data_IF_263461631810
#
_entry.id   IF_263461631810
#
_cell.length_a   1.000
_cell.length_b   1.000
_cell.length_c   1.000
_cell.angle_alpha   90.00
_cell.angle_beta   90.00
_cell.angle_gamma   90.00
#
_symmetry.space_group_name_H-M   'P 1'
#
loop_
_entity.id
_entity.type
_entity.pdbx_description
1 polymer ?
#
# COMPACT_ATOMS: atom_id res chain seq x y z
N UNK A 1 -10.87 -13.50 -12.63
CA UNK A 1 -9.74 -13.84 -13.77
C UNK A 1 -9.32 -12.80 -14.74
N UNK A 2 -10.60 -12.41 -15.11
CA UNK A 2 -10.83 -11.22 -16.23
C UNK A 2 -10.06 -9.61 -15.97
N UNK A 3 -10.76 -9.43 -14.76
CA UNK A 3 -10.09 -8.18 -13.79
C UNK A 3 -8.76 -7.96 -13.77
N UNK A 4 -8.02 -9.17 -13.15
CA UNK A 4 -6.90 -9.16 -12.37
C UNK A 4 -5.52 -8.94 -14.18
N UNK A 5 -6.34 -9.87 -15.24
CA UNK A 5 -5.84 -9.52 -16.63
C UNK A 5 -5.58 -8.06 -17.20
N UNK A 6 -6.82 -7.41 -16.92
CA UNK A 6 -6.80 -5.95 -17.72
C UNK A 6 -6.15 -5.28 -16.68
N UNK A 7 -6.31 -5.75 -15.25
CA UNK A 7 -4.73 -4.75 -14.31
C UNK A 7 -3.56 -4.87 -14.84
N UNK A 8 -3.41 -6.20 -15.22
CA UNK A 8 -2.24 -6.41 -15.65
C UNK A 8 -1.60 -5.79 -17.19
N UNK A 9 -2.57 -5.39 -17.93
CA UNK A 9 -2.42 -5.07 -19.16
C UNK A 9 -2.31 -3.10 -18.69
N UNK A 10 -3.36 -2.89 -17.93
CA UNK A 10 -3.22 -1.37 -17.54
C UNK A 10 -1.76 -0.63 -16.56
N UNK A 11 -1.21 -1.40 -15.69
CA UNK A 11 -0.01 -1.52 -15.53
C UNK A 11 0.85 -1.80 -16.46
N UNK A 12 1.48 -2.56 -17.20
CA UNK A 12 1.84 -2.58 -18.39
C UNK A 12 2.18 -1.51 -19.40
N UNK A 13 1.19 -0.89 -19.52
CA UNK A 13 0.70 0.38 -20.12
C UNK A 13 1.54 1.61 -19.56
N UNK A 14 1.12 1.58 -18.27
CA UNK A 14 1.85 2.55 -17.61
C UNK A 14 3.37 3.00 -17.54
N UNK A 15 4.15 1.62 -17.43
CA UNK A 15 5.14 1.63 -17.35
C UNK A 15 5.99 1.85 -19.33
N UNK A 16 5.12 2.26 -19.88
CA UNK A 16 5.49 2.69 -21.34
C UNK A 16 5.52 4.25 -21.30
N UNK A 17 5.19 4.79 -20.46
CA UNK A 17 5.89 6.20 -20.50
C UNK A 17 6.93 6.30 -19.93
N UNK A 18 7.70 6.87 -20.79
CA UNK A 18 9.31 7.08 -20.75
C UNK A 18 9.99 7.66 -19.37
N UNK A 19 10.54 7.12 -18.50
CA UNK A 19 10.65 7.21 -17.19
C UNK A 19 12.15 8.60 -16.99
N UNK A 20 11.83 9.43 -18.16
CA UNK A 20 12.91 10.59 -18.55
C UNK A 20 12.53 11.37 -17.27
N UNK A 21 11.60 11.48 -16.23
CA UNK A 21 10.86 12.54 -15.37
C UNK A 21 11.21 11.74 -13.85
N UNK A 22 11.74 10.44 -13.90
CA UNK A 22 11.88 9.77 -12.36
C UNK A 22 13.69 9.35 -12.40
N UNK A 23 14.29 10.02 -12.31
CA UNK A 23 15.70 9.94 -12.30
C UNK A 23 16.46 8.70 -13.28
N UNK A 24 17.53 9.02 -13.45
CA UNK A 24 18.40 8.31 -14.47
C UNK A 24 18.74 7.16 -14.36
N UNK A 25 17.91 6.12 -13.33
CA UNK A 25 18.19 4.66 -13.09
C UNK A 25 17.96 3.81 -13.64
N UNK A 26 18.67 2.95 -13.90
CA UNK A 26 18.47 1.58 -14.94
C UNK A 26 17.28 0.97 -13.77
N UNK A 27 16.37 0.47 -14.42
CA UNK A 27 15.62 -0.83 -13.72
C UNK A 27 16.35 -2.17 -13.86
N UNK A 28 17.05 -2.36 -12.62
CA UNK A 28 17.98 -3.28 -12.01
C UNK A 28 16.43 -5.02 -11.59
N UNK A 29 17.04 -5.92 -12.50
CA UNK A 29 16.35 -7.36 -11.79
C UNK A 29 16.24 -7.57 -10.30
N UNK A 30 17.52 -6.42 -9.68
CA UNK A 30 17.81 -6.71 -7.83
C UNK A 30 16.58 -5.93 -7.81
N UNK A 31 16.04 -4.39 -7.57
CA UNK A 31 15.16 -3.78 -7.45
C UNK A 31 13.79 -3.80 -7.80
N UNK A 32 13.24 -5.21 -8.91
CA UNK A 32 12.18 -5.78 -9.14
C UNK A 32 11.79 -7.20 -7.88
N UNK A 33 13.28 -7.88 -7.75
CA UNK A 33 13.35 -8.93 -6.68
C UNK A 33 13.15 -8.47 -4.85
N UNK A 34 13.27 -7.32 -4.93
CA UNK A 34 13.28 -6.33 -3.87
C UNK A 34 11.29 -5.73 -3.29
N UNK A 35 10.87 -4.87 -4.85
CA UNK A 35 9.91 -5.07 -4.86
C UNK A 35 8.77 -5.88 -4.66
N UNK A 36 8.88 -7.01 -5.35
CA UNK A 36 8.11 -8.43 -4.99
C UNK A 36 7.86 -8.92 -2.85
N UNK A 37 9.46 -8.36 -2.68
CA UNK A 37 9.84 -9.36 -1.50
C UNK A 37 8.99 -8.45 -0.51
N UNK A 38 9.18 -7.40 -0.95
CA UNK A 38 8.10 -6.17 -0.03
C UNK A 38 6.86 -6.58 -0.34
N UNK A 39 5.77 -6.48 -1.32
CA UNK A 39 4.95 -7.57 -1.60
C UNK A 39 4.31 -8.15 -0.61
N UNK A 40 4.97 -9.30 -0.97
CA UNK A 40 4.84 -11.03 -0.15
C UNK A 40 4.60 -10.29 1.46
N UNK A 41 5.90 -9.39 1.81
CA UNK A 41 5.52 -9.07 3.59
C UNK A 41 4.25 -8.09 3.97
N UNK A 42 3.56 -7.48 3.27
CA UNK A 42 2.80 -6.40 3.04
C UNK A 42 1.45 -7.26 2.83
N UNK A 43 1.14 -8.19 2.32
CA UNK A 43 0.44 -9.52 2.42
C UNK A 43 0.34 -10.56 3.42
N UNK A 44 1.63 -10.58 3.90
CA UNK A 44 1.60 -11.33 5.35
C UNK A 44 1.36 -10.52 6.60
N UNK A 45 1.80 -8.83 6.58
CA UNK A 45 1.45 -8.12 7.65
C UNK A 45 0.02 -8.14 7.78
N UNK A 46 -0.80 -7.70 6.40
CA UNK A 46 -2.17 -7.43 6.72
C UNK A 46 -3.05 -9.04 7.29
N UNK A 47 -2.73 -10.25 6.47
CA UNK A 47 -3.33 -11.12 7.13
C UNK A 47 -2.95 -11.40 8.59
N UNK A 48 -1.78 -11.41 9.35
CA UNK A 48 -1.51 -11.65 10.80
C UNK A 48 -2.27 -9.96 11.10
N UNK A 49 -2.46 -9.26 10.73
CA UNK A 49 -3.09 -7.94 11.46
C UNK A 49 -4.61 -8.46 11.49
N UNK A 50 -5.03 -9.15 10.57
CA UNK A 50 -6.46 -9.31 10.53
C UNK A 50 -7.02 -10.19 11.74
N UNK A 51 -5.84 -11.23 11.68
CA UNK A 51 -6.12 -11.75 12.82
C UNK A 51 -5.91 -11.44 14.49
N UNK A 52 -4.65 -10.65 14.78
CA UNK A 52 -4.65 -10.01 15.76
C UNK A 52 -5.69 -9.03 16.17
N UNK A 53 -6.21 -7.87 15.38
CA UNK A 53 -6.93 -6.98 15.32
C UNK A 53 -8.38 -7.71 15.68
N UNK A 54 -8.68 -8.89 15.59
CA UNK A 54 -10.48 -9.33 16.52
C UNK A 54 -10.22 -8.93 17.67
N UNK A 55 -9.32 -9.75 18.47
CA UNK A 55 -8.84 -9.32 19.90
C UNK A 55 -8.43 -7.87 20.35
N UNK A 56 -7.60 -7.96 20.13
CA UNK A 56 -6.54 -6.49 20.86
C UNK A 56 -6.89 -5.15 20.36
N UNK A 57 -7.00 -4.73 21.17
CA UNK A 57 -7.39 -3.11 20.84
C UNK A 57 -6.60 -2.54 19.91
N UNK A 58 -6.63 -1.19 19.52
CA UNK A 58 -6.00 -0.42 18.77
C UNK A 58 -4.27 0.01 19.16
N UNK A 59 -3.97 -0.09 20.20
CA UNK A 59 -3.06 1.05 20.61
C UNK A 59 -1.78 -0.36 21.57
N UNK A 60 -2.62 -1.34 21.59
CA UNK A 60 -2.07 -2.39 21.95
C UNK A 60 -1.20 -3.14 20.85
N UNK A 61 -2.39 -3.01 19.33
CA UNK A 61 -1.30 -3.59 18.67
C UNK A 61 -0.23 -2.52 17.81
N UNK A 62 -1.15 -1.53 17.56
CA UNK A 62 0.08 -0.29 17.14
C UNK A 62 1.57 -0.37 17.37
N UNK A 63 0.89 0.22 18.86
CA UNK A 63 2.46 0.77 19.13
C UNK A 63 3.90 -0.57 19.63
N UNK A 64 3.02 -1.54 20.04
CA UNK A 64 5.01 -2.74 19.82
C UNK A 64 5.11 -3.21 18.19
N UNK A 65 3.91 -3.33 17.51
CA UNK A 65 4.08 -3.48 15.84
C UNK A 65 5.27 -2.19 15.31
N UNK A 66 4.84 -0.85 15.37
CA UNK A 66 5.68 0.31 15.27
C UNK A 66 7.15 0.20 15.90
N UNK A 67 7.46 -0.36 17.70
CA UNK A 67 8.42 -0.11 17.99
C UNK A 67 9.33 -1.33 17.25
N UNK A 68 8.68 -1.94 17.16
CA UNK A 68 9.88 -3.82 16.71
C UNK A 68 9.93 -2.77 15.61
N UNK A 69 9.12 -2.44 14.77
CA UNK A 69 9.78 -1.78 13.32
C UNK A 69 10.98 -0.79 12.96
N UNK A 70 10.77 0.18 14.00
CA UNK A 70 12.07 1.32 14.79
C UNK A 70 12.84 0.87 15.21
N UNK A 71 13.01 -0.66 15.68
CA UNK A 71 14.40 -1.39 16.42
C UNK A 71 14.94 -1.73 15.49
N UNK A 72 14.14 -2.81 14.44
CA UNK A 72 14.57 -3.06 13.14
C UNK A 72 15.04 -2.03 11.82
N UNK A 73 14.42 -0.91 11.82
CA UNK A 73 14.97 -0.13 10.82
C UNK A 73 16.19 0.65 11.07
N UNK A 74 16.41 0.86 12.37
CA UNK A 74 17.63 1.75 13.14
C UNK A 74 18.59 1.10 12.32
N UNK A 75 19.26 -0.39 13.16
CA UNK A 75 20.17 -0.75 12.53
C UNK A 75 20.66 -0.69 10.66
N UNK A 76 19.42 -0.97 10.66
CA UNK A 76 19.78 -1.17 9.21
C UNK A 76 19.86 0.19 8.08
N UNK A 77 19.51 1.26 8.43
CA UNK A 77 19.50 2.79 8.00
C UNK A 77 21.10 2.82 8.67
N UNK A 78 21.52 2.94 9.49
CA UNK A 78 22.98 2.79 10.23
C UNK A 78 23.80 1.91 8.70
N UNK A 79 23.56 0.91 8.53
CA UNK A 79 24.84 -0.52 7.71
C UNK A 79 24.41 0.52 6.25
N UNK A 80 23.39 0.96 6.04
CA UNK A 80 22.99 1.09 4.68
C UNK A 80 23.25 3.02 4.30
N UNK A 81 22.83 3.78 5.26
CA UNK A 81 23.12 5.19 4.79
C UNK A 81 24.24 5.95 4.65
N UNK A 82 25.65 6.50 3.91
CA UNK A 82 25.96 7.23 4.54
C UNK A 82 25.38 8.57 5.33
N UNK A 83 26.26 8.79 6.22
CA UNK A 83 26.24 9.66 7.23
C UNK A 83 25.25 9.96 8.11
N UNK A 84 25.09 9.43 9.55
CA UNK A 84 23.94 9.64 10.29
C UNK A 84 23.31 10.93 10.81
N UNK A 85 24.29 11.91 10.36
CA UNK A 85 23.56 13.48 10.79
C UNK A 85 23.02 14.36 9.89
N UNK A 86 23.43 13.76 8.61
CA UNK A 86 22.59 14.43 7.44
C UNK A 86 22.09 14.15 6.98
N UNK A 87 22.01 12.59 6.31
CA UNK A 87 20.74 11.96 5.77
C UNK A 87 20.62 10.33 6.52
N UNK A 88 21.31 10.22 7.52
CA UNK A 88 20.90 9.20 8.45
C UNK A 88 20.24 9.50 9.64
N UNK A 89 20.22 8.18 10.11
CA UNK A 89 18.92 8.02 11.62
C UNK A 89 18.39 9.07 12.04
N UNK A 90 19.25 10.35 12.31
CA UNK A 90 19.05 11.77 13.09
C UNK A 90 19.38 12.76 11.96
N UNK A 91 19.51 12.78 10.68
CA UNK A 91 19.63 13.93 9.87
C UNK A 91 18.24 14.58 9.96
N UNK A 92 17.22 13.89 9.61
CA UNK A 92 16.01 14.54 9.58
C UNK A 92 15.81 15.55 10.88
N UNK A 93 16.40 15.34 12.21
CA UNK A 93 16.02 16.05 12.98
C UNK A 93 16.30 17.58 13.35
N UNK A 94 17.92 18.10 12.52
CA UNK A 94 17.93 19.10 12.85
C UNK A 94 17.85 19.59 11.51
N UNK A 95 17.27 19.05 10.46
CA UNK A 95 17.32 19.62 8.85
C UNK A 95 15.86 19.76 8.54
N UNK A 96 15.55 21.10 7.32
CA UNK A 96 14.39 21.57 7.22
C UNK A 96 13.54 20.33 6.66
N UNK A 97 13.55 18.93 6.72
CA UNK A 97 12.74 18.24 6.63
C UNK A 97 12.11 17.38 7.75
N UNK A 98 12.33 18.01 8.70
CA UNK A 98 11.73 17.83 10.45
C UNK A 98 10.28 17.44 10.41
N UNK A 99 9.79 18.58 9.79
CA UNK A 99 8.11 19.26 9.76
C UNK A 99 7.62 18.15 8.50
N UNK A 100 8.29 17.21 7.59
CA UNK A 100 7.60 16.75 6.57
C UNK A 100 7.84 15.26 7.20
N UNK A 101 9.05 15.00 7.73
CA UNK A 101 8.99 13.49 8.39
C UNK A 101 8.35 13.58 9.82
N UNK A 102 8.07 14.25 10.49
CA UNK A 102 6.50 14.63 11.52
C UNK A 102 5.39 14.85 10.81
N UNK A 103 5.11 15.29 9.81
CA UNK A 103 3.92 15.09 8.66
C UNK A 103 3.72 13.86 8.63
N UNK A 104 4.72 12.70 7.84
CA UNK A 104 4.62 11.50 7.31
C UNK A 104 4.04 10.51 8.79
N UNK A 105 5.17 10.98 9.73
CA UNK A 105 4.77 10.13 11.08
C UNK A 105 3.64 10.03 11.48
N UNK A 106 2.68 11.76 11.87
CA UNK A 106 1.44 11.83 12.32
C UNK A 106 0.43 11.35 10.92
N UNK A 107 0.31 11.68 9.63
CA UNK A 107 -0.33 11.31 8.68
C UNK A 107 -0.48 9.89 8.43
N UNK A 108 0.37 9.85 7.53
CA UNK A 108 0.90 8.44 7.13
C UNK A 108 0.77 7.22 7.92
N UNK A 109 1.84 7.50 8.90
CA UNK A 109 2.39 6.39 10.05
C UNK A 109 0.90 6.20 11.12
N UNK A 110 1.15 7.41 12.19
CA UNK A 110 -0.06 7.06 12.94
C UNK A 110 -1.60 7.24 12.33
N UNK A 111 -2.39 8.30 11.91
CA UNK A 111 -3.52 8.38 11.27
C UNK A 111 -3.83 7.29 10.17
N UNK A 112 -2.81 6.80 9.15
CA UNK A 112 -3.05 5.91 8.00
C UNK A 112 -2.72 4.48 8.87
N UNK A 113 -1.79 3.92 9.66
CA UNK A 113 -1.45 2.75 9.66
C UNK A 113 -2.81 2.54 10.76
N UNK A 114 -3.22 3.05 11.71
CA UNK A 114 -4.34 3.13 12.52
C UNK A 114 -5.79 3.20 12.04
N UNK A 115 -5.76 3.79 11.34
CA UNK A 115 -6.86 3.84 10.42
C UNK A 115 -7.24 2.51 9.24
N UNK A 116 -6.06 2.26 8.99
CA UNK A 116 -6.38 0.71 8.01
C UNK A 116 -6.45 -0.41 9.03
N UNK A 117 -5.91 -0.56 10.08
CA UNK A 117 -6.44 -1.39 11.00
C UNK A 117 -7.44 -1.26 11.59
N UNK A 118 -8.39 -0.06 11.85
CA UNK A 118 -9.13 0.50 12.29
C UNK A 118 -10.24 -0.74 11.18
N UNK A 119 -10.13 -0.07 9.86
CA UNK A 119 -11.05 -0.51 8.97
C UNK A 119 -11.01 -2.12 8.56
N UNK A 120 -9.70 -2.81 9.41
CA UNK A 120 -9.73 -4.44 8.85
C UNK A 120 -10.33 -4.82 10.50
N UNK A 121 -11.27 -3.90 11.41
CA UNK A 121 -12.38 -4.68 12.31
C UNK A 121 -13.11 -4.67 12.03
N UNK A 122 -13.79 -3.34 11.48
CA UNK A 122 -14.59 -3.36 10.74
C UNK A 122 -15.52 -3.65 9.08
N UNK A 123 -14.63 -3.67 8.61
CA UNK A 123 -14.63 -3.73 6.92
C UNK A 123 -13.69 -5.05 6.59
N UNK A 124 -14.43 -6.02 4.70
CA UNK A 124 -13.91 -7.26 4.83
C UNK A 124 -12.37 -6.43 4.34
N UNK A 125 -11.26 -7.77 4.21
CA UNK A 125 -10.30 -6.88 4.17
C UNK A 125 -9.85 -7.20 2.96
N UNK A 126 -10.70 -7.63 1.79
CA UNK A 126 -10.85 -7.82 0.64
C UNK A 126 -11.17 -6.18 0.18
N UNK A 127 -11.86 -5.32 0.95
CA UNK A 127 -12.28 -3.91 0.46
C UNK A 127 -11.12 -2.77 1.13
N UNK A 128 -10.77 -3.39 2.30
CA UNK A 128 -9.33 -2.59 2.76
C UNK A 128 -8.25 -2.74 2.23
N UNK A 129 -8.06 -3.81 0.80
CA UNK A 129 -6.81 -3.83 0.07
C UNK A 129 -7.13 -3.32 -1.14
N UNK A 130 -8.71 -3.71 -1.70
CA UNK A 130 -8.59 -3.13 -2.34
C UNK A 130 -8.53 -1.39 -2.29
N UNK A 131 -8.64 -0.84 -1.62
CA UNK A 131 -8.83 0.66 -1.61
C UNK A 131 -7.32 0.89 -1.04
N UNK A 132 -6.32 0.39 -0.59
CA UNK A 132 -5.23 0.87 -0.06
C UNK A 132 -4.29 0.59 -1.54
N UNK A 133 -4.97 -0.03 -3.01
CA UNK A 133 -4.46 0.06 -4.10
C UNK A 133 -4.65 1.51 -5.21
N UNK A 134 -5.67 2.19 -4.47
CA UNK A 134 -5.83 3.52 -4.76
C UNK A 134 -4.92 4.44 -4.58
N UNK A 135 -4.08 4.02 -3.58
CA UNK A 135 -3.28 4.80 -2.66
C UNK A 135 -2.21 5.62 -3.61
N UNK A 136 -1.08 4.91 -4.78
CA UNK A 136 -0.67 4.94 -5.27
C UNK A 136 -0.66 5.85 -6.39
N UNK A 137 -2.32 6.21 -6.72
CA UNK A 137 -3.01 6.99 -7.51
C UNK A 137 -3.50 8.03 -6.94
N UNK A 138 -3.74 8.12 -5.99
CA UNK A 138 -3.85 9.08 -5.08
C UNK A 138 -2.34 10.36 -4.36
N UNK A 139 -1.59 9.73 -4.42
CA UNK A 139 0.14 9.85 -4.43
C UNK A 139 0.22 10.28 -5.61
N UNK A 140 0.03 10.02 -6.80
CA UNK A 140 0.12 10.21 -8.17
C UNK A 140 -0.03 12.07 -8.41
N UNK A 141 -1.69 11.75 -7.97
CA UNK A 141 -2.16 13.34 -8.08
C UNK A 141 -1.67 14.42 -7.17
N UNK A 142 -1.77 14.00 -6.09
CA UNK A 142 -0.71 14.98 -5.00
C UNK A 142 0.39 15.45 -5.37
N UNK A 143 1.45 14.20 -6.16
CA UNK A 143 2.66 14.99 -6.56
C UNK A 143 2.32 15.93 -7.77
N UNK A 144 1.69 15.38 -8.46
CA UNK A 144 1.20 16.45 -9.63
C UNK A 144 0.42 17.83 -9.26
N UNK A 145 -0.29 18.07 -8.29
CA UNK A 145 -0.29 19.36 -7.58
C UNK A 145 0.16 19.74 -6.83
N UNK A 146 0.78 19.67 -6.04
CA UNK A 146 1.68 20.11 -4.87
C UNK A 146 2.56 20.43 -4.93
N UNK A 147 3.88 19.22 -5.81
CA UNK A 147 5.51 19.00 -5.92
C UNK A 147 5.70 19.41 -7.03
N UNK A 148 4.94 19.59 -8.51
CA UNK A 148 5.26 20.36 -9.67
C UNK A 148 5.90 19.30 -10.46
N UNK A 149 5.61 17.85 -9.95
CA UNK A 149 6.41 16.41 -10.88
C UNK A 149 6.39 16.18 -11.96
N UNK A 150 5.71 17.02 -12.92
CA UNK A 150 5.29 16.91 -13.85
C UNK A 150 4.21 16.47 -14.59
N UNK A 151 3.60 16.71 -15.49
CA UNK A 151 2.08 16.15 -16.00
C UNK A 151 2.25 14.75 -16.49
N UNK A 152 1.77 13.75 -15.29
CA UNK A 152 2.04 11.94 -15.76
C UNK A 152 1.55 12.22 -17.47
N UNK A 153 2.45 11.20 -18.27
CA UNK A 153 2.29 11.09 -19.81
C UNK A 153 1.25 10.55 -20.18
N UNK A 154 0.79 10.73 -21.79
CA UNK A 154 -0.36 9.91 -22.01
C UNK A 154 -0.49 8.50 -21.75
N UNK A 155 0.64 8.01 -21.90
CA UNK A 155 0.36 6.43 -21.60
C UNK A 155 0.36 6.19 -19.88
N UNK A 156 0.45 6.88 -18.92
CA UNK A 156 0.23 6.99 -17.58
C UNK A 156 -1.18 6.91 -17.33
N UNK A 157 -1.71 8.06 -17.88
CA UNK A 157 -3.33 8.01 -18.25
C UNK A 157 -4.16 7.14 -18.84
N UNK A 158 -3.62 6.52 -20.42
CA UNK A 158 -4.94 5.48 -20.29
C UNK A 158 -4.26 4.21 -19.58
N UNK A 159 -2.93 3.40 -19.43
CA UNK A 159 -2.73 2.52 -18.32
C UNK A 159 -3.51 2.85 -17.00
N UNK A 160 -3.32 3.96 -16.26
CA UNK A 160 -3.92 4.35 -14.96
C UNK A 160 -5.41 4.08 -14.97
N UNK A 161 -6.07 4.78 -16.23
CA UNK A 161 -7.51 4.05 -16.55
C UNK A 161 -8.06 2.70 -16.87
N UNK A 162 -7.17 1.92 -17.51
CA UNK A 162 -7.07 0.57 -17.78
C UNK A 162 -6.69 -0.14 -16.38
N UNK A 163 -6.33 0.41 -15.75
CA UNK A 163 -5.29 -0.19 -14.27
C UNK A 163 -6.86 -0.28 -13.23
N UNK A 164 -7.12 0.74 -13.40
CA UNK A 164 -8.73 1.54 -12.57
C UNK A 164 -10.10 0.63 -12.72
N UNK A 165 -10.41 0.64 -13.98
CA UNK A 165 -11.09 -0.25 -14.44
C UNK A 165 -11.33 -1.67 -14.25
N UNK A 166 -9.85 -2.44 -14.10
CA UNK A 166 -9.79 -3.64 -13.86
C UNK A 166 -9.85 -3.83 -12.55
N UNK A 167 -9.26 -3.01 -11.67
CA UNK A 167 -9.45 -2.89 -10.02
C UNK A 167 -10.66 -3.02 -9.62
N UNK A 168 -11.74 -2.28 -10.09
CA UNK A 168 -13.52 -1.93 -9.96
C UNK A 168 -14.36 -3.47 -9.91
N UNK A 169 -13.31 -3.83 -11.39
CA UNK A 169 -14.06 -5.14 -11.57
C UNK A 169 -13.84 -6.27 -10.92
N UNK A 170 -12.63 -6.49 -10.49
CA UNK A 170 -12.06 -7.71 -9.68
C UNK A 170 -12.59 -7.29 -8.17
N UNK A 171 -12.84 -5.92 -7.73
CA UNK A 171 -13.65 -5.39 -6.18
C UNK A 171 -15.29 -6.61 -6.22
N UNK A 172 -15.68 -5.69 -7.36
CA UNK A 172 -17.20 -5.78 -7.00
C UNK A 172 -17.15 -7.63 -7.70
N UNK A 173 -16.70 -8.34 -8.30
CA UNK A 173 -16.77 -9.64 -8.74
C UNK A 173 -16.38 -10.51 -7.49
N UNK A 174 -15.36 -10.00 -6.16
CA UNK A 174 -15.10 -10.47 -5.51
C UNK A 174 -15.98 -10.25 -4.20
N UNK A 175 -16.78 -9.17 -4.33
CA UNK A 175 -17.71 -8.99 -3.26
C UNK A 175 -19.00 -9.71 -3.36
N UNK A 176 -19.46 -10.06 -5.14
CA UNK A 176 -20.36 -11.21 -5.39
C UNK A 176 -20.18 -12.22 -4.88
N UNK A 177 -19.11 -13.04 -5.15
CA UNK A 177 -18.51 -14.14 -5.16
C UNK A 177 -18.70 -14.10 -3.53
N UNK A 178 -18.14 -13.68 -2.18
CA UNK A 178 -18.33 -13.97 -1.17
C UNK A 178 -19.84 -13.63 -0.28
N UNK A 179 -20.76 -13.01 -0.85
CA UNK A 179 -22.31 -12.61 -0.91
C UNK A 179 -23.08 -14.18 -1.14
N UNK A 180 -22.92 -14.51 -2.43
CA UNK A 180 -22.93 -15.92 -2.78
C UNK A 180 -22.68 -17.15 -1.83
N UNK A 181 -21.45 -17.10 -1.87
CA UNK A 181 -20.81 -18.32 -0.75
C UNK A 181 -21.42 -17.68 0.70
N UNK A 182 -21.88 -16.90 1.25
CA UNK A 182 -22.43 -16.51 2.57
C UNK A 182 -24.22 -17.16 2.49
N UNK A 183 -24.68 -16.81 1.25
CA UNK A 183 -26.08 -16.81 1.21
C UNK A 183 -26.31 -18.62 0.98
N UNK A 184 -25.38 -19.39 0.21
CA UNK A 184 -25.15 -20.44 0.40
C UNK A 184 -25.18 -21.39 1.04
N UNK A 185 -24.26 -21.25 2.30
CA UNK A 185 -24.09 -21.41 3.56
C UNK A 185 -25.48 -21.23 4.19
N UNK A 186 -26.25 -20.27 4.31
CA UNK A 186 -27.04 -19.73 5.52
C UNK A 186 -28.12 -21.05 4.91
N UNK A 187 -28.36 -20.96 3.34
CA UNK A 187 -29.52 -22.08 2.72
C UNK A 187 -29.94 -23.60 3.09
N UNK A 188 -28.07 -24.20 3.24
CA UNK A 188 -27.63 -25.09 3.09
C UNK A 188 -28.11 -25.59 4.82
N UNK A 189 -27.82 -24.30 5.98
CA UNK A 189 -27.85 -24.88 7.83
C UNK A 189 -29.30 -24.56 7.50
N UNK A 190 -30.22 -23.51 7.08
CA UNK A 190 -32.08 -23.79 7.01
C UNK A 190 -32.27 -24.98 6.68
N UNK A 191 -31.73 -26.01 5.40
CA UNK A 191 -32.30 -27.59 4.75
C UNK A 191 -31.71 -28.33 5.85
N UNK A 192 -31.23 -28.71 7.21
CA UNK A 192 -30.78 -29.34 7.72
C UNK A 192 -31.25 -29.07 9.02
N UNK A 193 -32.13 -28.31 10.02
CA UNK A 193 -33.10 -28.19 10.87
C UNK A 193 -34.43 -28.42 10.50
#
# INVERSE_FOLDING_TARGET
MYGAFICFIGAGITLLDNGASQGDQTVTVFGDSLAFLGAVFVVGYIVVGRILRTWMPIFLYAFPVTLIGAIVLLPFSYIFESGINEFGAAGWVASEYFIWFFLLALIAGLLGHTGLNTCLRYISPLVVSTAVTFEPVLGSLIGWFFFDTGIPGTWTWIGGLILMSGLILVVYTSERVALEKANNQSTNAAALG
#
